data_IF_202172087750
#
_entry.id   IF_202172087750
#
_cell.length_a   1.000
_cell.length_b   1.000
_cell.length_c   1.000
_cell.angle_alpha   90.00
_cell.angle_beta   90.00
_cell.angle_gamma   90.00
#
_symmetry.space_group_name_H-M   'P 1'
#
loop_
_entity.id
_entity.type
_entity.pdbx_description
1 polymer ?
#
# COMPACT_ATOMS: atom_id res chain seq x y z
N UNK A 1 3.74 12.11 -1.46
CA UNK A 1 3.82 13.22 -1.51
C UNK A 1 2.92 14.27 -0.39
N UNK A 2 2.58 15.59 -0.37
CA UNK A 2 1.31 16.20 0.24
C UNK A 2 1.07 15.11 1.10
N UNK A 3 1.56 15.03 2.60
CA UNK A 3 0.84 14.74 4.35
C UNK A 3 -0.04 13.35 3.66
N UNK A 4 0.56 12.43 2.32
CA UNK A 4 -0.23 11.18 1.84
C UNK A 4 0.41 10.20 1.85
N UNK A 5 -0.46 9.06 1.98
CA UNK A 5 0.52 7.74 2.06
C UNK A 5 -0.33 6.98 1.01
N UNK A 6 0.15 5.47 0.66
CA UNK A 6 -0.98 4.54 0.06
C UNK A 6 -0.53 3.57 1.25
N UNK A 7 -2.00 3.36 1.92
CA UNK A 7 -2.19 1.94 2.40
C UNK A 7 -2.95 0.65 2.23
N UNK A 8 -2.25 0.17 2.64
CA UNK A 8 -3.34 -1.61 2.64
C UNK A 8 -2.70 -2.03 3.90
N UNK A 9 -3.54 -3.41 4.20
CA UNK A 9 -3.59 -3.61 4.87
C UNK A 9 -3.48 -5.66 4.97
N UNK A 10 -2.99 -6.16 5.29
CA UNK A 10 -2.53 -7.58 4.93
C UNK A 10 -2.68 -8.91 6.02
N UNK A 11 -3.39 -9.69 5.93
CA UNK A 11 -2.71 -10.44 7.31
C UNK A 11 -1.24 -11.28 6.65
N UNK A 12 -0.94 -11.93 8.15
CA UNK A 12 0.28 -12.69 8.07
C UNK A 12 0.62 -14.06 6.68
N UNK A 13 -0.80 -14.45 5.97
CA UNK A 13 -0.85 -15.12 4.76
C UNK A 13 -0.64 -14.58 3.78
N UNK A 14 -0.98 -13.07 3.82
CA UNK A 14 -0.62 -12.27 2.69
C UNK A 14 -2.33 -12.25 2.21
N UNK A 15 -3.47 -12.06 2.66
CA UNK A 15 -4.80 -11.93 2.29
C UNK A 15 -4.96 -10.50 2.49
N UNK A 16 -5.67 -9.99 1.85
CA UNK A 16 -6.29 -8.72 1.99
C UNK A 16 -6.64 -8.54 2.85
N UNK A 17 -6.78 -7.64 3.65
CA UNK A 17 -7.79 -7.18 4.81
C UNK A 17 -8.69 -5.89 4.46
N UNK A 18 -7.66 -5.25 4.43
CA UNK A 18 -8.22 -3.55 3.45
C UNK A 18 -7.65 -3.41 1.80
N UNK A 19 -7.86 -2.94 0.80
CA UNK A 19 -7.75 -3.17 -0.44
C UNK A 19 -6.51 -1.34 0.04
N UNK A 20 -5.85 -1.60 -1.13
CA UNK A 20 -5.21 -0.67 -1.24
C UNK A 20 -5.44 0.98 -1.47
N UNK A 21 -5.75 1.79 -0.90
CA UNK A 21 -6.41 3.25 -0.88
C UNK A 21 -5.40 4.33 -0.49
N UNK A 22 -5.46 5.62 -1.01
CA UNK A 22 -4.84 6.56 -0.19
C UNK A 22 -5.15 7.14 1.01
N UNK A 23 -4.15 7.67 1.80
CA UNK A 23 -5.19 8.34 3.00
C UNK A 23 -4.04 9.13 3.27
N UNK A 24 -4.87 10.18 3.62
CA UNK A 24 -4.65 11.61 3.81
C UNK A 24 -4.11 11.68 5.42
N UNK A 25 -2.57 11.40 6.17
CA UNK A 25 -2.54 12.00 7.26
C UNK A 25 -2.38 13.25 8.01
N UNK A 26 -4.16 13.20 8.06
CA UNK A 26 -4.65 14.34 8.43
C UNK A 26 -5.58 13.59 9.53
N UNK A 27 -6.41 14.20 10.63
CA UNK A 27 -7.58 14.44 11.35
C UNK A 27 -7.93 13.11 11.86
N UNK A 28 -6.72 12.34 12.10
CA UNK A 28 -6.68 11.00 12.82
C UNK A 28 -7.07 9.50 11.56
N UNK A 29 -6.79 9.84 10.56
CA UNK A 29 -7.17 8.94 9.85
C UNK A 29 -6.97 7.94 9.42
N UNK A 30 -5.57 7.50 9.70
CA UNK A 30 -4.95 6.57 10.04
C UNK A 30 -5.28 5.54 11.46
N UNK A 31 -5.18 6.06 12.71
CA UNK A 31 -6.24 5.25 13.70
C UNK A 31 -7.63 5.23 13.54
N UNK A 32 -8.61 5.95 12.26
CA UNK A 32 -9.62 5.40 11.92
C UNK A 32 -9.54 4.29 10.72
N UNK A 33 -8.35 4.03 10.05
CA UNK A 33 -8.48 3.50 9.09
C UNK A 33 -7.78 1.84 10.26
N UNK A 34 -6.93 2.13 10.87
CA UNK A 34 -7.10 1.04 11.89
C UNK A 34 -7.56 0.61 12.65
N UNK A 35 -8.85 1.48 13.38
CA UNK A 35 -10.04 0.87 13.67
C UNK A 35 -11.21 0.67 13.28
N UNK A 36 -11.29 1.15 11.49
CA UNK A 36 -11.88 0.05 10.87
C UNK A 36 -11.89 -1.20 10.38
N UNK A 37 -10.84 -1.79 10.40
CA UNK A 37 -10.55 -3.13 10.04
C UNK A 37 -11.31 -3.96 11.15
N UNK A 38 -11.64 -5.43 10.66
CA UNK A 38 -12.36 -6.45 11.14
C UNK A 38 -11.76 -6.42 12.86
N UNK A 39 -12.77 -6.73 13.63
CA UNK A 39 -12.50 -7.03 14.91
C UNK A 39 -11.38 -8.03 15.11
N UNK A 40 -11.17 -9.11 14.56
CA UNK A 40 -10.49 -10.33 14.73
C UNK A 40 -8.78 -9.56 14.72
N UNK A 41 -8.98 -8.40 13.93
CA UNK A 41 -7.52 -7.96 13.68
C UNK A 41 -7.01 -6.63 14.83
N UNK A 42 -8.37 -6.29 15.67
CA UNK A 42 -8.06 -5.23 16.31
C UNK A 42 -7.75 -5.64 18.17
N UNK A 43 -6.75 -4.56 18.09
CA UNK A 43 -6.01 -4.68 19.30
C UNK A 43 -4.77 -5.67 19.32
N UNK A 44 -4.19 -6.16 18.48
CA UNK A 44 -2.84 -7.14 18.21
C UNK A 44 -1.60 -6.18 17.60
N UNK A 45 -0.83 -6.34 17.66
CA UNK A 45 0.11 -5.86 17.32
C UNK A 45 0.52 -5.32 15.36
N UNK A 46 0.75 -4.24 14.91
CA UNK A 46 0.48 -4.07 13.64
C UNK A 46 2.21 -4.16 13.07
N UNK A 47 2.16 -4.35 12.18
CA UNK A 47 3.33 -4.14 11.41
C UNK A 47 3.20 -2.76 9.95
N UNK A 48 4.03 -1.47 10.61
CA UNK A 48 3.72 -0.77 9.63
C UNK A 48 4.94 -0.95 8.56
N UNK A 49 4.99 -1.22 7.23
CA UNK A 49 6.18 -0.91 7.05
C UNK A 49 6.00 -0.11 5.14
N UNK A 50 6.66 -0.25 4.13
CA UNK A 50 7.22 0.66 3.55
C UNK A 50 7.96 2.22 3.60
N UNK A 51 7.58 2.55 2.59
CA UNK A 51 8.49 3.84 2.32
C UNK A 51 7.36 5.19 3.19
N UNK A 52 6.01 5.20 3.33
CA UNK A 52 5.29 6.01 3.55
C UNK A 52 5.37 5.90 5.55
N UNK A 53 6.03 5.05 5.44
CA UNK A 53 5.80 4.87 7.18
C UNK A 53 6.38 5.70 8.02
N UNK A 54 7.39 6.46 7.56
CA UNK A 54 8.26 7.64 8.41
C UNK A 54 7.59 9.04 8.67
N UNK A 55 6.37 9.43 7.86
CA UNK A 55 5.15 10.37 8.19
C UNK A 55 4.09 9.65 9.28
N UNK A 56 4.45 8.28 9.72
CA UNK A 56 3.69 7.72 10.59
C UNK A 56 4.16 8.07 11.87
N UNK A 57 5.64 7.69 12.51
CA UNK A 57 6.56 7.70 13.33
C UNK A 57 6.28 9.23 14.18
N UNK A 58 6.00 9.66 13.80
CA UNK A 58 5.60 11.13 14.89
C UNK A 58 4.07 11.22 15.66
N UNK A 59 2.99 10.21 14.78
CA UNK A 59 1.67 10.55 14.90
C UNK A 59 1.16 9.55 15.82
N UNK A 60 2.16 9.34 17.00
CA UNK A 60 2.17 8.97 18.17
C UNK A 60 0.96 7.50 18.07
N UNK A 61 1.01 6.56 16.91
CA UNK A 61 0.09 5.29 16.69
C UNK A 61 0.72 4.43 18.08
N UNK A 62 -0.64 3.86 18.64
CA UNK A 62 -0.60 3.29 20.01
C UNK A 62 0.64 2.03 20.17
N UNK A 63 0.50 1.85 21.49
CA UNK A 63 1.50 0.87 21.66
C UNK A 63 1.77 -0.33 21.19
N UNK A 64 1.24 -1.08 20.53
CA UNK A 64 0.45 -1.93 19.65
C UNK A 64 1.37 -1.75 18.05
N UNK A 65 1.84 -1.03 17.71
CA UNK A 65 2.78 -0.39 16.59
C UNK A 65 3.90 -0.85 16.43
N UNK A 66 4.50 -1.53 15.49
CA UNK A 66 5.66 -2.37 15.06
C UNK A 66 6.10 -1.22 13.99
N UNK A 67 7.49 -0.24 13.86
CA UNK A 67 7.94 0.12 12.42
C UNK A 67 8.66 -1.02 12.03
N UNK A 68 8.40 -1.12 11.15
CA UNK A 68 9.32 -2.27 10.07
C UNK A 68 10.57 -0.92 9.68
N UNK A 69 11.91 -1.76 9.79
CA UNK A 69 13.23 -1.26 8.98
C UNK A 69 13.22 -1.29 7.27
N UNK A 70 12.39 -2.60 7.46
CA UNK A 70 12.26 -2.76 5.73
C UNK A 70 11.39 -1.51 5.25
N UNK A 71 11.85 -0.32 4.58
CA UNK A 71 11.48 0.69 3.63
C UNK A 71 11.05 0.71 2.14
N UNK A 72 11.48 -0.45 1.93
CA UNK A 72 11.78 -0.71 0.16
C UNK A 72 10.71 -1.91 -0.02
N UNK A 73 10.59 -2.19 -1.37
CA UNK A 73 10.32 -3.36 -2.13
C UNK A 73 11.82 -4.16 -2.61
N UNK A 74 11.68 -5.42 -2.29
CA UNK A 74 12.44 -6.14 -2.82
C UNK A 74 11.96 -7.59 -3.80
N UNK A 75 12.52 -7.18 -5.13
CA UNK A 75 12.11 -8.29 -5.86
C UNK A 75 12.70 -10.04 -5.34
N UNK A 76 13.64 -10.06 -4.76
CA UNK A 76 13.67 -11.02 -4.31
C UNK A 76 11.81 -11.48 -3.41
N UNK A 77 11.33 -11.03 -2.49
CA UNK A 77 10.21 -11.15 -2.20
C UNK A 77 9.12 -12.19 -3.24
N UNK A 78 8.92 -11.54 -4.33
CA UNK A 78 8.16 -12.25 -5.60
C UNK A 78 8.80 -13.63 -6.26
N UNK A 79 9.47 -14.20 -5.86
CA UNK A 79 10.11 -15.51 -6.33
C UNK A 79 9.03 -16.07 -5.85
N UNK A 80 8.66 -16.26 -4.07
CA UNK A 80 7.53 -17.53 -3.77
C UNK A 80 5.75 -17.12 -4.76
N UNK A 81 5.46 -15.84 -4.58
CA UNK A 81 4.73 -15.41 -5.05
C UNK A 81 4.53 -15.95 -6.80
N UNK A 82 5.30 -15.60 -7.49
CA UNK A 82 5.50 -16.15 -9.01
C UNK A 82 5.20 -17.43 -9.51
N UNK A 83 6.31 -18.23 -8.30
CA UNK A 83 6.12 -19.33 -8.04
C UNK A 83 4.30 -19.74 -8.57
N UNK A 84 3.76 -19.53 -7.12
CA UNK A 84 2.43 -20.04 -6.75
C UNK A 84 1.28 -20.07 -8.14
N UNK A 85 1.47 -18.65 -8.51
CA UNK A 85 0.96 -18.03 -9.87
C UNK A 85 1.25 -19.09 -10.99
N UNK A 86 2.62 -19.50 -11.61
CA UNK A 86 2.84 -20.63 -12.25
C UNK A 86 2.70 -21.58 -12.52
N UNK A 87 2.35 -22.17 -11.14
CA UNK A 87 1.93 -23.55 -10.90
C UNK A 87 0.60 -23.49 -10.90
N UNK A 88 -0.16 -22.25 -10.94
CA UNK A 88 -1.77 -22.38 -10.79
C UNK A 88 -2.05 -21.97 -12.47
N UNK A 89 -1.36 -22.02 -12.96
CA UNK A 89 -1.25 -21.47 -14.35
C UNK A 89 -2.43 -19.85 -14.64
N UNK A 90 -2.23 -19.40 -13.76
CA UNK A 90 -2.73 -17.94 -13.38
C UNK A 90 -1.23 -16.62 -13.64
N UNK A 91 -1.83 -16.81 -15.07
CA UNK A 91 -1.19 -15.38 -15.93
C UNK A 91 -1.84 -14.64 -16.77
N UNK A 92 -1.29 -13.32 -16.20
CA UNK A 92 -1.72 -11.82 -16.96
C UNK A 92 -1.78 -11.87 -18.75
N UNK A 93 -3.14 -11.41 -19.49
CA UNK A 93 -2.59 -11.22 -20.76
C UNK A 93 -2.00 -9.86 -20.64
N UNK A 94 -0.86 -9.50 -21.65
CA UNK A 94 0.20 -8.96 -22.12
C UNK A 94 -0.92 -7.42 -22.61
N UNK A 95 -1.75 -8.12 -23.60
CA UNK A 95 -2.78 -7.21 -24.13
C UNK A 95 -3.66 -6.53 -23.73
N UNK A 96 -3.86 -6.82 -22.46
CA UNK A 96 -4.98 -6.13 -21.34
C UNK A 96 -4.47 -5.85 -20.10
N UNK A 97 -3.24 -5.98 -19.37
CA UNK A 97 -2.66 -5.83 -18.07
C UNK A 97 -2.66 -4.11 -18.04
N UNK A 98 -3.19 -3.42 -17.49
CA UNK A 98 -3.07 -2.22 -17.14
C UNK A 98 -2.28 -2.36 -15.41
N UNK A 99 -1.04 -1.62 -15.03
CA UNK A 99 -1.17 -1.32 -14.27
C UNK A 99 -1.30 -0.42 -13.31
N UNK A 100 -1.46 -1.34 -11.68
CA UNK A 100 -2.93 -0.51 -10.70
C UNK A 100 -2.05 0.50 -10.40
N UNK A 101 -2.28 1.57 -11.14
CA UNK A 101 -2.12 3.43 -10.53
C UNK A 101 -3.15 3.76 -9.35
N UNK A 102 -2.48 4.18 -8.59
CA UNK A 102 -3.35 4.84 -7.29
C UNK A 102 -3.79 6.47 -7.61
N UNK A 103 -3.15 6.74 -9.05
CA UNK A 103 -3.50 8.28 -9.15
C UNK A 103 -3.27 8.24 -10.82
N UNK A 104 -4.28 8.93 -11.50
CA UNK A 104 -4.08 8.72 -12.84
C UNK A 104 -2.67 9.69 -13.47
N UNK A 105 -1.83 9.14 -14.52
CA UNK A 105 -0.62 10.01 -14.66
C UNK A 105 -1.39 11.56 -15.28
N UNK A 106 0.34 12.24 -14.67
CA UNK A 106 -0.33 13.43 -15.14
C UNK A 106 -0.08 14.19 -16.54
N UNK A 107 -0.77 13.68 -17.96
CA UNK A 107 -0.75 13.91 -19.15
C UNK A 107 -0.98 15.43 -18.85
N UNK A 108 0.35 16.10 -19.52
CA UNK A 108 0.18 17.47 -20.20
C UNK A 108 0.08 17.83 -21.12
N UNK A 109 -0.89 18.27 -21.36
CA UNK A 109 -1.74 18.87 -23.10
C UNK A 109 -0.10 19.95 -23.71
N UNK A 110 0.04 19.21 -24.68
CA UNK A 110 1.50 20.31 -25.62
C UNK A 110 0.78 21.75 -25.75
N UNK A 111 1.34 22.96 -25.57
CA UNK A 111 0.94 24.02 -25.48
C UNK A 111 1.64 24.41 -27.37
N UNK A 112 0.44 24.88 -27.81
CA UNK A 112 0.54 24.78 -29.35
C UNK A 112 1.42 25.98 -29.70
N UNK A 113 2.48 25.68 -30.25
CA UNK A 113 3.66 26.50 -30.72
C UNK A 113 2.87 27.94 -31.86
N UNK A 114 3.02 28.76 -31.07
CA UNK A 114 2.41 30.20 -31.46
C UNK A 114 3.80 30.34 -33.01
N UNK A 115 3.05 29.91 -33.87
CA UNK A 115 3.85 30.50 -34.98
C UNK A 115 3.90 32.15 -35.44
#
# INVERSE_FOLDING_TARGET
RRQEVWAAAYDASQREIAPAQPLILENNLFEKFIAGLPEQFRGGPFVVAGNGSHKLESAGIGENTVFSVVKNCSSGHFSALAERFFQNADFQDVAYFEPFYMKPPHITTPTRAVL
#
